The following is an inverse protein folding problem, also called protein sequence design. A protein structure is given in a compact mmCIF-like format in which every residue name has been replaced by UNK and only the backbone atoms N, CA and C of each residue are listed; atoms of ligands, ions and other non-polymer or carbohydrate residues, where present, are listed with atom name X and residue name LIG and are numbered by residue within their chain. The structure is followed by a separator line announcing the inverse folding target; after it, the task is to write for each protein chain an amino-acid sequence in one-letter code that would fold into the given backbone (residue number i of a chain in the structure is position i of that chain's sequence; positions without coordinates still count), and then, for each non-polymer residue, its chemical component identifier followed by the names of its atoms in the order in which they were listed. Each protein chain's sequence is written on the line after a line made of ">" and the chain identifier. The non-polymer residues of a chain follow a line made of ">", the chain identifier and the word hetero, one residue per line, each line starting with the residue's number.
data_IF_711641747476
#
_entry.id   IF_711641747476
#
_cell.length_a   1.000
_cell.length_b   1.000
_cell.length_c   1.000
_cell.angle_alpha   90.00
_cell.angle_beta   90.00
_cell.angle_gamma   90.00
#
_symmetry.space_group_name_H-M   'P 1'
#
loop_
_entity.id
_entity.type
_entity.pdbx_description
1 polymer ?
#
# COMPACT_ATOMS: atom_id res chain seq x y z
N UNK A 1 5.87 -17.04 32.18
CA UNK A 1 5.72 -15.18 31.71
C UNK A 1 4.87 -14.86 32.62
N UNK A 2 5.28 -13.24 32.96
CA UNK A 2 4.27 -12.73 34.13
C UNK A 2 3.46 -11.99 33.22
N UNK A 3 1.90 -12.11 33.72
CA UNK A 3 1.05 -11.46 32.58
C UNK A 3 1.04 -10.07 32.28
N UNK A 4 1.05 -9.38 31.41
CA UNK A 4 0.90 -7.59 30.84
C UNK A 4 -0.45 -7.47 31.03
N UNK A 5 -0.25 -6.10 31.43
CA UNK A 5 -1.67 -5.15 31.30
C UNK A 5 -1.67 -4.94 29.60
N UNK A 6 -2.67 -4.79 28.86
CA UNK A 6 -3.17 -4.36 27.70
C UNK A 6 -2.67 -2.78 27.62
N UNK A 7 -2.57 -2.04 28.33
CA UNK A 7 -2.19 -0.70 28.66
C UNK A 7 -0.51 -0.74 28.03
N UNK A 8 -0.14 -1.74 29.39
CA UNK A 8 1.72 -1.78 29.17
C UNK A 8 1.92 -2.77 27.30
N UNK A 9 1.07 -3.42 27.21
CA UNK A 9 1.52 -3.88 25.89
C UNK A 9 1.24 -2.73 24.56
N UNK A 10 0.28 -1.92 24.87
CA UNK A 10 0.00 -0.92 23.87
C UNK A 10 1.04 0.18 23.89
N UNK A 11 1.98 1.01 24.71
CA UNK A 11 2.62 1.74 24.89
C UNK A 11 3.54 0.81 24.24
N UNK A 12 4.07 -0.29 24.60
CA UNK A 12 5.59 -0.83 23.74
C UNK A 12 5.59 -1.46 22.51
N UNK A 13 3.96 -1.22 22.14
CA UNK A 13 3.81 -1.26 20.52
C UNK A 13 3.82 -0.05 20.15
N UNK A 14 3.23 1.27 20.66
CA UNK A 14 4.03 2.12 19.79
C UNK A 14 5.27 2.52 19.43
N UNK A 15 5.95 2.44 21.09
CA UNK A 15 7.48 2.58 20.99
C UNK A 15 8.16 1.86 20.01
N UNK A 16 8.04 0.61 19.93
CA UNK A 16 8.19 -0.02 18.63
C UNK A 16 8.31 0.26 17.25
N UNK A 17 6.76 1.01 16.96
CA UNK A 17 6.16 0.99 15.65
C UNK A 17 7.15 2.30 15.47
N UNK A 18 7.43 3.66 16.51
CA UNK A 18 7.92 4.61 16.50
C UNK A 18 9.83 4.63 16.09
N UNK A 19 10.44 3.57 16.91
CA UNK A 19 11.22 2.89 16.49
C UNK A 19 11.80 2.42 14.96
N UNK A 20 10.71 1.49 14.49
CA UNK A 20 11.35 1.11 13.15
C UNK A 20 10.28 2.03 12.38
N UNK A 21 9.74 2.54 12.59
CA UNK A 21 9.52 3.76 11.44
C UNK A 21 10.59 4.73 11.25
N UNK A 22 11.32 5.09 12.39
CA UNK A 22 12.51 5.64 12.28
C UNK A 22 13.79 5.26 11.44
N UNK A 23 13.63 3.73 12.22
CA UNK A 23 14.58 3.06 10.74
C UNK A 23 14.22 2.78 9.31
N UNK A 24 13.22 2.35 9.22
CA UNK A 24 12.35 2.03 7.88
C UNK A 24 12.59 3.73 7.04
N UNK A 25 12.40 4.93 7.88
CA UNK A 25 12.66 6.27 6.97
C UNK A 25 14.36 6.63 6.67
N UNK A 26 14.79 6.06 7.89
CA UNK A 26 16.30 6.25 7.62
C UNK A 26 17.06 5.61 6.02
N UNK A 27 16.28 3.87 5.91
CA UNK A 27 16.32 3.06 5.35
C UNK A 27 16.15 3.01 3.61
N UNK A 28 14.84 4.23 3.76
CA UNK A 28 14.00 4.73 2.50
C UNK A 28 14.49 5.82 1.47
N UNK A 29 15.56 6.08 2.51
CA UNK A 29 16.71 7.70 1.65
C UNK A 29 15.71 8.57 1.21
N UNK A 30 16.03 9.01 0.20
CA UNK A 30 15.30 10.69 -0.32
C UNK A 30 14.76 10.19 -1.79
N UNK A 31 14.59 9.16 -2.24
CA UNK A 31 13.80 8.98 -3.40
C UNK A 31 13.38 7.33 -3.04
N UNK A 32 12.19 6.85 -3.22
CA UNK A 32 11.51 5.62 -3.59
C UNK A 32 10.20 5.53 -4.56
N UNK A 33 9.48 4.31 -4.60
CA UNK A 33 7.99 4.35 -5.26
C UNK A 33 7.75 3.90 -4.11
N UNK A 34 6.21 4.22 -4.35
CA UNK A 34 4.93 3.55 -3.81
C UNK A 34 4.17 2.58 -4.14
N UNK A 35 3.91 1.35 -3.42
CA UNK A 35 2.90 0.51 -3.77
C UNK A 35 1.68 0.91 -2.95
N UNK A 36 0.31 0.68 -3.96
CA UNK A 36 -0.48 1.57 -3.03
C UNK A 36 -1.38 -0.24 -3.37
N UNK A 37 -2.55 -0.42 -2.76
CA UNK A 37 -3.46 -1.61 -2.82
C UNK A 37 -4.75 -1.34 -1.95
N UNK A 38 -5.77 -1.73 -2.65
CA UNK A 38 -7.29 -1.51 -1.40
C UNK A 38 -8.35 -2.59 -1.95
N UNK A 39 -8.70 -3.41 -0.65
CA UNK A 39 -9.57 -4.68 -0.76
C UNK A 39 -10.37 -3.89 0.32
N UNK A 40 -11.85 -4.80 -0.18
CA UNK A 40 -12.49 -4.29 1.10
C UNK A 40 -13.13 -6.08 1.48
N UNK A 41 -13.31 -5.97 3.10
CA UNK A 41 -13.74 -7.00 3.96
C UNK A 41 -14.91 -6.37 4.93
N UNK A 42 -16.29 -7.15 4.93
CA UNK A 42 -16.84 -6.96 5.84
C UNK A 42 -17.75 -5.36 5.16
N UNK A 43 -18.12 -4.44 5.93
CA UNK A 43 -18.60 -3.36 5.41
C UNK A 43 -17.58 -2.29 5.68
N UNK A 44 -15.94 -2.36 5.56
CA UNK A 44 -14.98 -1.68 5.68
C UNK A 44 -14.03 -1.82 4.40
N UNK A 45 -13.64 -0.94 3.64
CA UNK A 45 -12.53 -0.73 2.73
C UNK A 45 -11.12 -0.05 3.45
N UNK A 46 -9.99 -1.17 3.22
CA UNK A 46 -8.68 -1.12 3.55
C UNK A 46 -7.89 -0.71 2.32
N UNK A 47 -6.99 0.38 3.03
CA UNK A 47 -5.86 0.53 2.10
C UNK A 47 -4.44 0.32 3.14
N UNK A 48 -3.74 -0.19 2.16
CA UNK A 48 -1.79 -0.28 2.38
C UNK A 48 -1.01 0.44 1.27
N UNK A 49 -0.10 0.73 2.43
CA UNK A 49 0.92 2.20 1.29
C UNK A 49 2.01 1.16 1.34
N UNK A 50 2.82 1.09 0.83
CA UNK A 50 4.37 0.08 0.72
C UNK A 50 5.48 0.93 0.23
N UNK A 51 6.14 1.71 1.14
CA UNK A 51 7.55 2.02 0.45
C UNK A 51 8.34 1.01 -0.26
N UNK A 52 8.81 1.17 -1.42
CA UNK A 52 9.51 0.64 -2.42
C UNK A 52 11.16 1.20 -2.85
N UNK A 53 12.15 0.64 -2.09
CA UNK A 53 13.27 1.13 -2.72
C UNK A 53 14.38 0.71 -2.58
N UNK A 54 15.72 0.91 -3.00
CA UNK A 54 17.00 0.41 -3.45
C UNK A 54 17.08 0.21 -1.66
N UNK A 55 17.37 -0.72 -1.09
CA UNK A 55 18.41 -1.34 -0.26
C UNK A 55 20.09 -1.83 -1.02
N UNK A 56 20.94 -2.31 0.37
CA UNK A 56 22.41 -2.10 -0.22
C UNK A 56 22.67 -3.62 -1.60
N UNK A 57 21.49 -4.15 -1.28
CA UNK A 57 22.02 -5.41 -2.40
C UNK A 57 20.64 -5.65 -3.18
N UNK A 58 19.60 -5.14 -3.02
CA UNK A 58 18.41 -6.10 -3.01
C UNK A 58 16.61 -4.47 -3.33
N UNK A 59 15.90 -4.77 -3.68
CA UNK A 59 15.08 -4.08 -3.64
C UNK A 59 14.22 -4.85 -2.37
N UNK A 60 14.01 -3.52 -1.60
CA UNK A 60 13.04 -3.65 0.01
C UNK A 60 11.61 -3.29 -0.33
N UNK A 61 11.07 -3.69 0.08
CA UNK A 61 9.04 -3.63 0.48
C UNK A 61 9.22 -3.06 2.52
N UNK A 62 8.44 -2.29 2.35
CA UNK A 62 8.50 -1.98 3.61
C UNK A 62 6.69 -1.44 3.74
N UNK A 63 5.27 -2.09 4.61
CA UNK A 63 4.43 -1.50 4.49
C UNK A 63 4.68 -0.48 5.56
N UNK A 64 4.08 0.70 5.12
CA UNK A 64 4.56 2.28 6.30
C UNK A 64 3.22 2.35 6.58
N UNK A 65 2.12 1.93 6.06
CA UNK A 65 0.53 1.99 6.71
C UNK A 65 -0.09 1.05 6.17
N UNK A 66 -1.38 0.77 7.11
CA UNK A 66 -2.49 -0.42 6.87
C UNK A 66 -3.46 0.56 7.54
N UNK A 67 -4.67 0.98 7.00
CA UNK A 67 -5.47 1.51 7.68
C UNK A 67 -7.08 1.08 6.66
N UNK A 68 -8.24 1.21 7.58
CA UNK A 68 -9.16 1.64 6.97
C UNK A 68 -9.70 2.90 6.71
N UNK A 69 -9.96 2.56 5.42
CA UNK A 69 -10.92 4.39 5.11
C UNK A 69 -12.35 3.80 5.22
N UNK A 70 -13.24 5.07 5.79
CA UNK A 70 -14.29 5.03 6.23
C UNK A 70 -15.06 5.99 4.85
N UNK A 71 -14.16 7.11 4.56
CA UNK A 71 -14.21 7.85 3.34
C UNK A 71 -13.42 8.34 2.12
N UNK A 72 -13.93 8.58 0.98
CA UNK A 72 -12.89 9.11 0.02
C UNK A 72 -12.34 8.07 -1.05
N UNK A 73 -12.46 7.05 -1.87
CA UNK A 73 -11.60 6.93 -3.07
C UNK A 73 -11.12 7.32 -4.02
N UNK A 74 -11.36 8.64 -3.96
CA UNK A 74 -10.84 9.19 -5.32
C UNK A 74 -9.37 9.44 -5.09
N UNK A 75 -8.54 9.70 -6.60
CA UNK A 75 -7.05 10.54 -6.31
C UNK A 75 -6.90 11.09 -5.14
N UNK A 76 -7.72 12.83 -5.01
CA UNK A 76 -7.01 13.17 -3.88
C UNK A 76 -7.26 12.62 -2.72
N UNK A 77 -8.38 12.07 -2.42
CA UNK A 77 -8.40 11.33 -0.80
C UNK A 77 -6.85 10.50 -0.62
N UNK A 78 -6.59 9.66 -1.73
CA UNK A 78 -5.35 8.88 -1.67
C UNK A 78 -4.29 9.54 -1.49
N UNK A 79 -4.07 10.51 -1.82
CA UNK A 79 -2.53 11.34 -2.31
C UNK A 79 -3.05 11.95 -0.61
N UNK A 80 -4.09 12.77 -0.52
CA UNK A 80 -3.98 13.25 1.29
C UNK A 80 -3.30 11.95 2.46
N UNK A 81 -4.19 10.96 1.80
CA UNK A 81 -3.65 9.70 2.80
C UNK A 81 -1.83 9.65 2.67
N UNK A 82 -1.64 9.41 1.46
CA UNK A 82 -0.22 9.49 1.54
C UNK A 82 0.70 10.45 1.91
N UNK A 83 0.29 11.46 1.81
CA UNK A 83 1.26 12.53 2.25
C UNK A 83 0.84 12.52 3.83
N UNK A 84 -0.47 12.44 4.38
CA UNK A 84 -0.09 12.69 6.16
C UNK A 84 0.49 10.85 6.62
N UNK A 85 1.01 9.68 5.61
CA UNK A 85 1.29 8.70 5.94
C UNK A 85 3.17 9.19 6.07
N UNK A 86 3.48 9.49 5.07
CA UNK A 86 4.90 10.23 4.80
C UNK A 86 5.13 11.01 5.58
N UNK A 87 4.84 12.27 6.12
CA UNK A 87 5.01 13.20 7.04
C UNK A 87 5.30 12.49 8.40
N UNK A 88 5.31 11.06 8.90
CA UNK A 88 5.54 10.16 10.07
C UNK A 88 6.90 9.85 9.75
N UNK A 89 7.24 9.53 8.30
CA UNK A 89 8.86 8.91 8.15
C UNK A 89 9.50 10.49 7.75
N UNK A 90 9.36 11.71 7.83
CA UNK A 90 9.35 12.61 7.57
C UNK A 90 10.44 12.56 5.73
N UNK A 91 9.18 12.91 5.12
CA UNK A 91 9.30 12.53 3.69
C UNK A 91 8.13 12.86 3.21
N UNK A 92 8.23 13.65 1.67
CA UNK A 92 7.56 14.67 1.03
C UNK A 92 7.05 13.50 -0.36
N UNK A 93 5.50 13.70 -1.32
CA UNK A 93 5.34 13.23 -1.92
C UNK A 93 6.19 13.83 -3.46
N UNK A 94 7.43 14.54 -3.47
CA UNK A 94 7.97 15.04 -4.20
C UNK A 94 9.42 13.94 -4.26
N UNK A 95 9.18 13.35 -3.02
CA UNK A 95 10.22 12.31 -3.49
C UNK A 95 9.97 11.00 -3.90
N UNK A 96 8.65 10.66 -4.35
CA UNK A 96 8.15 9.34 -5.21
C UNK A 96 8.59 9.72 -6.10
N UNK A 97 9.13 8.38 -7.18
CA UNK A 97 9.79 8.20 -8.46
C UNK A 97 8.50 7.13 -9.15
N UNK A 98 7.53 6.34 -9.18
CA UNK A 98 6.91 5.52 -9.24
C UNK A 98 5.53 5.06 -8.56
N UNK A 99 4.97 4.82 -8.62
CA UNK A 99 3.39 4.34 -8.21
C UNK A 99 3.25 2.67 -8.57
N UNK A 100 2.85 1.70 -7.89
CA UNK A 100 2.62 0.21 -8.32
C UNK A 100 1.38 -0.07 -7.83
N UNK A 101 0.42 -0.52 -8.73
CA UNK A 101 -1.09 -0.63 -8.52
C UNK A 101 -1.24 -1.01 -9.82
N UNK A 102 -2.96 -1.33 -9.02
CA UNK A 102 -3.99 -2.02 -10.10
C UNK A 102 -4.08 -0.59 -11.27
N UNK A 103 -4.25 -1.36 -12.51
CA UNK A 103 -4.57 -0.24 -13.46
C UNK A 103 -5.51 0.70 -13.89
N UNK A 104 -6.34 0.57 -12.57
CA UNK A 104 -7.76 1.29 -12.40
C UNK A 104 -7.79 2.65 -12.59
N UNK A 105 -8.63 3.36 -13.09
CA UNK A 105 -8.88 5.31 -13.38
C UNK A 105 -8.32 5.84 -12.40
N UNK A 106 -8.66 5.51 -10.80
CA UNK A 106 -8.31 5.97 -9.71
C UNK A 106 -6.56 6.28 -9.62
N UNK A 107 -5.78 4.68 -9.79
CA UNK A 107 -4.35 4.50 -9.94
C UNK A 107 -3.60 5.79 -10.72
N UNK A 108 -4.13 5.41 -11.96
CA UNK A 108 -4.02 6.37 -13.08
C UNK A 108 -3.93 7.84 -12.71
N UNK A 109 -4.89 8.37 -12.47
CA UNK A 109 -5.22 9.78 -12.03
C UNK A 109 -4.27 9.85 -10.97
N UNK A 110 -4.12 9.19 -9.92
CA UNK A 110 -3.35 9.34 -8.26
C UNK A 110 -1.74 9.57 -9.31
N UNK A 111 -1.13 8.41 -10.04
CA UNK A 111 0.01 8.73 -10.83
C UNK A 111 0.48 9.82 -11.63
N UNK A 112 -0.98 10.34 -12.58
CA UNK A 112 -0.69 11.66 -13.29
C UNK A 112 -0.84 12.69 -12.40
N UNK A 113 -1.29 12.74 -11.40
CA UNK A 113 -1.82 13.78 -10.23
C UNK A 113 -0.49 14.23 -9.46
N UNK A 114 0.41 12.89 -9.11
CA UNK A 114 1.91 12.84 -8.77
C UNK A 114 2.37 13.05 -9.64
N UNK A 115 2.65 13.07 -11.24
CA UNK A 115 3.24 12.99 -11.91
C UNK A 115 4.54 12.07 -12.03
N UNK A 116 4.47 10.98 -11.85
CA UNK A 116 4.92 10.10 -11.81
C UNK A 116 4.11 8.39 -12.62
N UNK A 117 5.26 7.65 -13.17
CA UNK A 117 4.66 6.80 -13.49
C UNK A 117 4.21 5.56 -12.45
N UNK A 118 2.47 4.97 -13.15
CA UNK A 118 2.20 4.02 -12.81
C UNK A 118 2.71 2.40 -13.33
N UNK A 119 2.95 1.48 -12.45
CA UNK A 119 3.72 0.17 -12.61
C UNK A 119 2.43 -0.80 -12.45
N UNK A 120 2.38 -1.41 -13.23
CA UNK A 120 0.92 -2.14 -13.26
C UNK A 120 1.23 -3.39 -12.48
N UNK A 121 0.13 -3.51 -11.14
CA UNK A 121 0.30 -4.56 -10.68
C UNK A 121 0.00 -6.36 -10.94
N UNK A 122 1.63 -7.13 -11.14
CA UNK A 122 1.73 -8.36 -11.53
C UNK A 122 0.50 -9.49 -11.53
N UNK A 123 0.11 -9.59 -9.92
CA UNK A 123 -0.72 -10.06 -9.50
C UNK A 123 -2.18 -9.87 -9.92
N UNK A 124 -2.15 -8.60 -10.60
CA UNK A 124 -3.71 -8.04 -10.77
C UNK A 124 -3.55 -7.68 -12.53
N UNK A 125 -2.50 -8.37 -12.93
CA UNK A 125 -2.44 -9.08 -14.62
C UNK A 125 -2.68 -10.46 -14.68
N UNK A 126 -2.07 -11.16 -13.86
CA UNK A 126 -1.99 -12.29 -13.53
C UNK A 126 -3.32 -13.06 -13.51
N UNK A 127 -4.42 -12.39 -12.92
CA UNK A 127 -5.58 -12.96 -12.41
C UNK A 127 -5.94 -12.19 -13.86
N UNK A 128 -6.16 -11.05 -14.09
CA UNK A 128 -6.65 -10.75 -15.57
C UNK A 128 -6.54 -11.87 -16.45
N UNK A 129 -5.11 -12.02 -16.82
CA UNK A 129 -5.03 -13.13 -17.81
C UNK A 129 -5.62 -14.61 -17.55
N UNK A 130 -5.70 -15.23 -16.04
CA UNK A 130 -6.73 -16.42 -15.55
C UNK A 130 -8.26 -15.54 -15.73
N UNK A 131 -8.69 -15.03 -16.09
CA UNK A 131 -10.00 -14.82 -15.98
C UNK A 131 -10.26 -14.33 -17.96
N UNK A 132 -9.23 -14.26 -18.11
CA UNK A 132 -9.77 -14.47 -20.00
C UNK A 132 -9.31 -15.46 -20.29
N UNK A 133 -8.55 -16.83 -19.63
CA UNK A 133 -8.25 -17.86 -20.33
C UNK A 133 -9.40 -18.87 -19.86
N UNK A 134 -10.33 -18.67 -18.78
CA UNK A 134 -11.59 -19.33 -18.01
C UNK A 134 -12.51 -18.76 -18.81
N UNK A 135 -12.44 -17.90 -19.67
CA UNK A 135 -14.06 -17.72 -20.23
C UNK A 135 -15.11 -18.24 -20.38
N UNK A 136 -14.72 -19.14 -20.88
CA UNK A 136 -14.87 -20.62 -21.80
C UNK A 136 -15.69 -21.68 -20.46
N UNK A 137 -15.06 -21.64 -19.89
CA UNK A 137 -15.29 -22.46 -17.93
C UNK A 137 -16.05 -21.75 -16.74
N UNK A 138 -16.69 -20.40 -17.39
CA UNK A 138 -17.57 -19.61 -16.48
C UNK A 138 -18.90 -20.17 -15.17
N UNK A 139 -19.46 -21.10 -16.32
CA UNK A 139 -20.46 -21.58 -16.39
C UNK A 139 -19.81 -22.53 -15.19
N UNK A 140 -19.06 -23.67 -15.27
CA UNK A 140 -18.57 -24.44 -14.36
C UNK A 140 -17.82 -24.11 -12.90
N UNK A 141 -16.73 -22.89 -13.21
CA UNK A 141 -16.27 -22.22 -12.07
C UNK A 141 -16.99 -21.22 -11.20
N UNK A 142 -18.84 -21.10 -11.76
CA UNK A 142 -19.53 -20.65 -10.90
C UNK A 142 -20.29 -21.43 -10.03
N UNK A 143 -20.39 -22.80 -10.24
CA UNK A 143 -20.99 -23.96 -9.40
C UNK A 143 -19.84 -24.14 -7.76
N UNK A 144 -18.66 -23.93 -7.94
CA UNK A 144 -17.75 -24.03 -7.15
C UNK A 144 -17.60 -22.93 -6.23
N UNK A 145 -18.74 -23.02 -4.91
CA UNK A 145 -18.82 -22.08 -4.35
C UNK A 145 -18.44 -22.50 -2.50
#
# INVERSE_FOLDING_TARGET
>A
MRPTSATTLNTYMERVAGRVGNTIAKEMGTFFGIKWDGWSSGTYHYVTVVAVYAGSNRRVERVIALSPTEDGQTADDQIELIEAVLAVYDKTLEMIKFVVGDNCTTNQSLATKLGVRLIACAGHRYNLAMVSFLADSEDLISQIR
#
